data_IF_535659213165
#
_entry.id   IF_535659213165
#
_cell.length_a   1.000
_cell.length_b   1.000
_cell.length_c   1.000
_cell.angle_alpha   90.00
_cell.angle_beta   90.00
_cell.angle_gamma   90.00
#
_symmetry.space_group_name_H-M   'P 1'
#
loop_
_entity.id
_entity.type
_entity.pdbx_description
1 polymer ?
#
# COMPACT_ATOMS: atom_id res chain seq x y z
N UNK A 1 14.04 -4.03 -25.21
CA UNK A 1 12.91 -4.63 -24.12
C UNK A 1 13.16 -4.68 -23.37
N UNK A 2 13.03 -4.79 -22.00
CA UNK A 2 13.67 -4.90 -20.42
C UNK A 2 13.73 -5.86 -20.07
N UNK A 3 14.89 -6.32 -19.58
CA UNK A 3 15.25 -7.51 -19.12
C UNK A 3 14.52 -7.83 -17.50
N UNK A 4 13.57 -6.59 -16.64
CA UNK A 4 13.25 -7.30 -15.60
C UNK A 4 11.48 -7.52 -16.49
N UNK A 5 10.96 -7.37 -17.55
CA UNK A 5 9.86 -8.06 -17.98
C UNK A 5 10.04 -9.79 -18.21
N UNK A 6 10.80 -10.32 -18.35
CA UNK A 6 11.26 -11.67 -18.33
C UNK A 6 10.77 -12.38 -16.84
N UNK A 7 11.39 -11.59 -15.95
CA UNK A 7 11.02 -11.83 -13.97
C UNK A 7 9.22 -11.69 -14.21
N UNK A 8 8.63 -10.85 -14.37
CA UNK A 8 7.53 -10.71 -14.72
C UNK A 8 6.26 -11.70 -14.96
N UNK A 9 6.94 -12.22 -16.00
CA UNK A 9 6.17 -12.83 -17.00
C UNK A 9 6.23 -14.46 -16.75
N UNK A 10 5.35 -15.39 -16.92
CA UNK A 10 4.98 -16.80 -16.65
C UNK A 10 4.45 -17.39 -15.43
N UNK A 11 4.01 -18.42 -15.36
CA UNK A 11 3.59 -19.11 -14.17
C UNK A 11 2.35 -18.53 -14.03
N UNK A 12 1.50 -19.34 -12.80
CA UNK A 12 0.35 -18.59 -12.18
C UNK A 12 0.43 -17.61 -11.41
N UNK A 13 -0.17 -16.93 -10.91
CA UNK A 13 -0.41 -15.66 -9.83
C UNK A 13 0.11 -15.95 -8.72
N UNK A 14 0.09 -17.63 -8.45
CA UNK A 14 0.75 -17.90 -7.12
C UNK A 14 2.28 -17.93 -6.98
N UNK A 15 2.94 -17.41 -8.37
CA UNK A 15 4.31 -17.97 -8.41
C UNK A 15 5.05 -16.80 -7.55
N UNK A 16 5.59 -16.65 -5.95
CA UNK A 16 5.65 -15.72 -5.26
C UNK A 16 7.56 -15.20 -6.02
N UNK A 17 8.15 -16.90 -6.35
CA UNK A 17 9.36 -16.88 -6.14
C UNK A 17 10.01 -15.98 -7.19
N UNK A 18 9.79 -15.55 -8.53
CA UNK A 18 10.23 -14.32 -9.02
C UNK A 18 10.44 -12.97 -8.39
N UNK A 19 9.24 -12.30 -7.61
CA UNK A 19 9.28 -11.07 -7.39
C UNK A 19 10.37 -10.71 -6.88
N UNK A 20 10.80 -12.41 -5.62
CA UNK A 20 11.70 -11.88 -4.82
C UNK A 20 13.03 -11.40 -5.41
N UNK A 21 13.22 -12.30 -6.81
CA UNK A 21 14.63 -12.28 -7.66
C UNK A 21 14.32 -10.64 -8.10
N UNK A 22 13.69 -10.65 -8.26
CA UNK A 22 12.91 -8.79 -9.27
C UNK A 22 13.78 -7.70 -8.47
N UNK A 23 13.34 -7.93 -6.77
CA UNK A 23 13.66 -7.03 -5.75
C UNK A 23 15.21 -6.65 -6.00
N UNK A 24 16.15 -8.34 -5.70
CA UNK A 24 17.15 -7.98 -5.80
C UNK A 24 17.82 -7.48 -7.25
N UNK A 25 16.88 -7.40 -8.29
CA UNK A 25 18.01 -6.45 -9.14
C UNK A 25 17.59 -5.00 -9.09
N UNK A 26 16.91 -4.84 -8.63
CA UNK A 26 16.85 -3.15 -8.85
C UNK A 26 17.36 -2.36 -7.66
N UNK A 27 18.59 -1.72 -8.62
CA UNK A 27 20.02 -1.44 -7.20
C UNK A 27 19.65 0.11 -7.61
N UNK A 28 18.79 0.69 -9.12
CA UNK A 28 19.12 2.40 -9.20
C UNK A 28 17.66 2.42 -9.05
N UNK A 29 17.88 3.77 -9.71
CA UNK A 29 16.47 4.83 -9.83
C UNK A 29 16.12 4.48 -10.96
N UNK A 30 16.85 4.44 -12.26
CA UNK A 30 16.40 3.94 -13.38
C UNK A 30 15.71 2.29 -13.55
N UNK A 31 16.19 1.33 -12.51
CA UNK A 31 15.69 0.20 -12.45
C UNK A 31 14.38 0.16 -11.95
N UNK A 32 14.59 0.93 -10.65
CA UNK A 32 12.82 1.07 -9.76
C UNK A 32 11.98 2.05 -11.12
N UNK A 33 12.56 2.79 -12.04
CA UNK A 33 11.43 3.62 -12.98
C UNK A 33 11.26 2.45 -14.42
N UNK A 34 11.99 1.62 -14.80
CA UNK A 34 11.87 0.62 -15.61
C UNK A 34 10.67 -0.52 -14.61
N UNK A 35 10.77 -0.44 -13.53
CA UNK A 35 9.92 -1.49 -12.84
C UNK A 35 7.96 -0.81 -12.82
N UNK A 36 8.34 0.61 -12.77
CA UNK A 36 7.14 1.28 -12.30
C UNK A 36 6.13 1.61 -13.43
N UNK A 37 7.00 1.95 -14.32
CA UNK A 37 6.37 1.67 -16.14
C UNK A 37 5.39 0.38 -15.91
N UNK A 38 5.70 -0.66 -15.48
CA UNK A 38 5.18 -1.72 -15.64
C UNK A 38 3.74 -1.80 -14.92
N UNK A 39 3.24 -1.01 -14.13
CA UNK A 39 2.25 -0.95 -13.28
C UNK A 39 1.06 -0.16 -14.82
N UNK A 40 1.49 0.30 -15.34
CA UNK A 40 0.80 0.99 -16.71
C UNK A 40 0.49 0.41 -17.41
N UNK A 41 0.96 -1.57 -17.82
CA UNK A 41 0.64 -2.34 -18.55
C UNK A 41 -1.06 -3.26 -18.49
N UNK A 42 -1.02 -3.54 -19.57
CA UNK A 42 -2.61 -4.18 -19.39
C UNK A 42 -2.53 -5.18 -19.29
N UNK A 43 -1.16 -6.75 -18.72
CA UNK A 43 -0.88 -7.71 -18.64
C UNK A 43 -1.41 -7.48 -16.94
N UNK A 44 -2.25 -8.33 -16.12
CA UNK A 44 -2.61 -8.07 -14.82
C UNK A 44 -1.96 -8.77 -14.30
N UNK A 45 -1.08 -9.67 -14.82
CA UNK A 45 -0.13 -10.49 -13.87
C UNK A 45 1.59 -9.91 -13.90
N UNK A 46 1.67 -8.98 -14.83
CA UNK A 46 2.91 -8.33 -14.79
C UNK A 46 2.30 -6.55 -13.71
N UNK A 47 1.21 -6.36 -14.05
CA UNK A 47 1.07 -5.57 -13.01
C UNK A 47 1.08 -5.63 -11.62
N UNK A 48 0.59 -6.84 -11.02
CA UNK A 48 0.16 -7.32 -9.67
C UNK A 48 2.06 -7.54 -9.08
N UNK A 49 2.47 -8.29 -10.12
CA UNK A 49 4.00 -8.75 -9.38
C UNK A 49 4.97 -7.72 -9.72
N UNK A 50 4.53 -6.48 -10.26
CA UNK A 50 5.32 -5.07 -10.19
C UNK A 50 5.06 -4.38 -9.04
N UNK A 51 3.54 -4.84 -8.43
CA UNK A 51 3.22 -3.80 -7.16
C UNK A 51 3.94 -4.42 -6.18
N UNK A 52 3.97 -5.62 -5.84
CA UNK A 52 4.42 -6.26 -5.00
C UNK A 52 5.52 -6.14 -4.98
N UNK A 53 6.52 -6.16 -6.27
CA UNK A 53 7.94 -5.43 -5.99
C UNK A 53 8.28 -4.22 -5.68
N UNK A 54 7.73 -3.25 -6.31
CA UNK A 54 7.78 -1.90 -5.71
C UNK A 54 7.52 -1.88 -4.59
N UNK A 55 6.17 -2.38 -3.44
CA UNK A 55 6.02 -2.26 -2.29
C UNK A 55 6.59 -2.91 -1.09
N UNK A 56 7.90 -4.06 -1.98
CA UNK A 56 9.22 -4.55 -1.29
C UNK A 56 9.91 -3.77 -1.05
N UNK A 57 10.63 -3.01 -2.12
CA UNK A 57 11.93 -2.28 -2.71
C UNK A 57 11.52 -0.90 -1.94
N UNK A 58 10.16 -0.64 -2.23
CA UNK A 58 10.15 0.99 -0.92
C UNK A 58 9.91 0.75 0.49
N UNK A 59 9.56 -0.84 0.70
CA UNK A 59 10.15 -0.43 2.46
C UNK A 59 11.59 -0.46 2.87
N UNK A 60 12.38 -0.11 2.42
CA UNK A 60 13.66 -0.20 2.52
C UNK A 60 14.25 1.14 2.11
N UNK A 61 13.81 1.43 0.79
CA UNK A 61 14.04 2.87 -0.27
C UNK A 61 12.67 3.74 -0.27
N UNK A 62 12.26 4.02 0.19
CA UNK A 62 11.22 4.94 -0.33
C UNK A 62 11.19 6.20 -0.75
N UNK A 63 12.52 6.80 -0.97
CA UNK A 63 13.31 8.11 -2.15
C UNK A 63 12.99 7.61 -3.10
N UNK A 64 13.00 6.16 -3.93
CA UNK A 64 12.77 5.51 -5.13
C UNK A 64 11.30 6.09 -5.35
N UNK A 65 9.81 6.58 -4.71
CA UNK A 65 8.58 6.75 -4.97
C UNK A 65 8.52 8.72 -5.41
N UNK A 66 9.59 9.45 -5.18
CA UNK A 66 10.18 10.76 -4.85
C UNK A 66 8.81 11.50 -6.03
N UNK A 67 9.35 10.92 -7.35
CA UNK A 67 8.78 10.88 -8.62
C UNK A 67 7.74 10.71 -8.89
N UNK A 68 6.87 9.70 -8.65
CA UNK A 68 5.71 9.34 -8.76
C UNK A 68 4.71 8.97 -7.81
N UNK A 69 4.28 10.13 -6.79
CA UNK A 69 3.26 10.76 -6.22
C UNK A 69 1.62 10.54 -6.81
N UNK A 70 2.20 12.14 -7.78
CA UNK A 70 0.52 11.80 -8.28
C UNK A 70 0.12 9.98 -9.00
N UNK A 71 1.72 9.86 -9.78
CA UNK A 71 1.39 8.11 -10.60
C UNK A 71 0.24 7.38 -9.45
N UNK A 72 0.71 7.39 -8.36
CA UNK A 72 0.18 6.70 -7.44
C UNK A 72 -0.92 6.68 -6.75
N UNK A 73 -1.09 8.28 -6.22
CA UNK A 73 -2.44 8.61 -5.99
C UNK A 73 -3.45 8.43 -7.34
N UNK A 74 -3.32 8.77 -8.82
CA UNK A 74 -4.20 8.27 -9.63
C UNK A 74 -4.45 6.74 -9.76
N UNK A 75 -3.31 5.86 -9.48
CA UNK A 75 -3.13 4.57 -9.72
C UNK A 75 -4.30 4.08 -8.37
N UNK A 76 -4.38 4.57 -6.99
CA UNK A 76 -5.54 4.53 -6.39
C UNK A 76 -7.16 4.75 -6.68
N UNK A 77 -7.24 6.09 -7.10
CA UNK A 77 -8.40 6.56 -7.70
C UNK A 77 -8.95 5.54 -8.73
N UNK A 78 -7.97 4.84 -9.46
CA UNK A 78 -8.86 4.27 -11.30
C UNK A 78 -8.37 2.39 -11.02
N UNK A 79 -7.75 1.90 -9.56
CA UNK A 79 -7.38 0.66 -9.94
C UNK A 79 -9.04 -0.01 -9.08
N UNK A 80 -9.15 -0.83 -10.38
CA UNK A 80 -10.26 -1.89 -10.01
C UNK A 80 -9.92 -3.70 -9.48
N UNK A 81 -8.72 -4.34 -10.19
CA UNK A 81 -8.52 -5.24 -9.32
C UNK A 81 -8.19 -4.98 -7.80
N UNK A 82 -8.43 -5.59 -7.28
CA UNK A 82 -7.90 -6.06 -5.74
C UNK A 82 -6.50 -5.91 -5.42
N UNK A 83 -5.95 -6.97 -6.09
CA UNK A 83 -4.51 -7.02 -5.73
C UNK A 83 -3.50 -6.16 -6.07
N UNK A 84 -3.39 -4.96 -7.00
CA UNK A 84 -3.26 -4.29 -6.72
C UNK A 84 -3.63 -2.66 -5.88
N UNK A 85 -4.99 -2.57 -5.79
CA UNK A 85 -5.46 -2.43 -4.10
C UNK A 85 -4.58 -2.33 -2.92
N UNK A 86 -4.42 -3.99 -3.03
CA UNK A 86 -3.66 -4.45 -1.48
C UNK A 86 -2.22 -3.92 -1.70
N UNK A 87 -1.91 -3.59 -2.43
CA UNK A 87 -0.19 -3.31 -2.77
C UNK A 87 -0.52 -1.57 -2.51
N UNK A 88 -1.47 -1.07 -3.56
CA UNK A 88 -1.05 0.63 -3.18
C UNK A 88 -1.97 0.80 -2.18
N UNK A 89 -2.52 -0.13 -1.41
CA UNK A 89 -3.22 0.63 0.25
C UNK A 89 -1.61 0.96 1.10
N UNK A 90 -0.30 -0.22 0.88
CA UNK A 90 0.61 0.00 1.76
C UNK A 90 1.54 0.94 1.17
N UNK A 91 1.80 1.31 -0.17
CA UNK A 91 2.60 1.94 -0.53
C UNK A 91 2.81 3.18 -0.34
N UNK A 92 1.22 4.01 -0.36
CA UNK A 92 0.68 4.85 -0.75
C UNK A 92 1.20 5.72 0.68
N UNK A 93 1.16 5.53 1.59
CA UNK A 93 1.36 5.86 3.26
C UNK A 93 3.34 5.99 3.39
N UNK A 94 3.83 5.63 2.45
CA UNK A 94 5.13 5.49 2.61
C UNK A 94 5.85 7.36 1.67
N UNK A 95 4.85 7.86 0.74
CA UNK A 95 5.19 9.36 0.09
C UNK A 95 5.79 9.98 1.05
N UNK A 96 6.05 11.55 0.64
CA UNK A 96 6.03 12.52 1.05
C UNK A 96 5.06 13.45 0.15
N UNK A 97 3.85 13.53 0.71
CA UNK A 97 2.75 13.84 0.05
C UNK A 97 2.38 15.43 0.97
N UNK A 98 1.79 16.15 0.16
CA UNK A 98 1.24 17.32 0.33
C UNK A 98 0.02 17.18 1.32
N UNK A 99 -0.25 18.37 1.74
CA UNK A 99 -1.45 18.53 2.72
C UNK A 99 -2.63 17.44 1.78
N UNK A 100 -3.10 18.37 0.60
CA UNK A 100 -4.34 18.20 -0.33
C UNK A 100 -3.79 16.47 -0.68
N UNK A 101 -2.76 16.38 -0.88
CA UNK A 101 -2.68 14.85 -1.47
C UNK A 101 -2.97 13.79 -0.11
N UNK A 102 -2.05 14.32 0.78
CA UNK A 102 -2.51 13.82 2.03
C UNK A 102 -3.94 13.28 1.99
N UNK A 103 -4.62 14.57 2.01
CA UNK A 103 -6.33 14.01 2.04
C UNK A 103 -7.34 13.49 1.32
N UNK A 104 -6.45 13.64 -0.02
CA UNK A 104 -7.05 12.72 -1.16
C UNK A 104 -6.83 10.82 -0.75
N UNK A 105 -5.47 11.09 -0.28
CA UNK A 105 -5.32 9.48 0.28
C UNK A 105 -6.05 8.62 1.21
N UNK A 106 -5.80 10.01 1.80
CA UNK A 106 -6.66 9.65 3.46
C UNK A 106 -8.39 9.16 2.91
N UNK A 107 -9.21 10.05 2.10
CA UNK A 107 -10.17 9.65 1.98
C UNK A 107 -10.52 8.36 1.09
N UNK A 108 -9.73 8.02 0.21
CA UNK A 108 -9.56 6.79 -0.50
C UNK A 108 -9.36 5.34 0.45
N UNK A 109 -8.11 5.72 1.41
CA UNK A 109 -7.73 4.44 2.17
C UNK A 109 -8.99 4.61 3.19
N UNK A 110 -9.89 5.49 3.69
CA UNK A 110 -10.93 5.61 4.70
C UNK A 110 -12.77 4.44 3.82
N UNK A 111 -12.33 4.80 2.63
CA UNK A 111 -13.62 4.48 1.83
C UNK A 111 -12.77 3.09 1.52
N UNK A 112 -12.11 2.47 1.46
CA UNK A 112 -11.23 1.10 1.22
C UNK A 112 -12.14 0.45 2.44
N UNK A 113 -11.33 0.79 3.42
CA UNK A 113 -11.54 0.16 5.06
C UNK A 113 -12.97 0.28 5.43
N UNK A 114 -13.76 0.81 5.12
CA UNK A 114 -15.14 0.70 5.41
C UNK A 114 -16.04 0.21 4.57
N UNK A 115 -15.61 0.01 3.54
CA UNK A 115 -16.41 -0.54 2.46
C UNK A 115 -16.67 -1.92 2.37
N UNK A 116 -17.76 -2.84 3.00
CA UNK A 116 -18.03 -4.30 3.29
C UNK A 116 -17.96 -4.92 2.05
N UNK A 117 -17.84 -4.37 0.57
CA UNK A 117 -17.91 -5.24 -0.40
C UNK A 117 -16.31 -5.62 -0.78
N UNK A 118 -15.48 -4.63 -0.07
CA UNK A 118 -14.01 -4.71 -0.53
C UNK A 118 -13.33 -5.70 0.00
N UNK A 119 -12.20 -6.15 -0.70
CA UNK A 119 -11.63 -7.37 -0.22
C UNK A 119 -11.02 -7.29 1.17
N UNK A 120 -10.75 -8.18 2.13
CA UNK A 120 -10.58 -7.78 3.73
C UNK A 120 -9.07 -7.54 3.48
N UNK A 121 -7.85 -8.22 2.72
CA UNK A 121 -7.09 -7.55 2.18
C UNK A 121 -6.48 -6.19 2.29
N UNK A 122 -7.48 -5.80 1.19
CA UNK A 122 -7.20 -4.14 1.15
C UNK A 122 -7.98 -3.16 2.14
N UNK A 123 -8.96 -3.83 2.99
CA UNK A 123 -9.50 -3.25 4.14
C UNK A 123 -8.34 -3.45 5.46
N UNK A 124 -7.83 -4.45 5.27
CA UNK A 124 -6.51 -4.31 6.50
C UNK A 124 -5.23 -3.88 6.31
N UNK A 125 -5.09 -3.21 4.81
CA UNK A 125 -3.64 -2.74 4.65
C UNK A 125 -4.01 -1.20 4.37
N UNK A 126 -5.59 -0.70 3.87
CA UNK A 126 -6.10 0.52 3.87
C UNK A 126 -5.73 0.80 5.68
N UNK A 127 -6.15 -0.14 7.21
CA UNK A 127 -6.10 0.51 7.96
C UNK A 127 -4.68 0.49 8.72
N UNK A 128 -3.43 -0.21 8.26
CA UNK A 128 -2.46 0.27 8.59
C UNK A 128 -2.40 1.57 7.73
N UNK A 129 -2.33 1.93 6.88
CA UNK A 129 -1.88 3.00 6.15
C UNK A 129 -1.99 4.18 6.90
N UNK A 130 -3.55 4.37 6.86
CA UNK A 130 -4.49 5.69 7.95
C UNK A 130 -3.82 5.13 9.23
N UNK A 131 -3.28 4.30 9.95
CA UNK A 131 -2.82 4.18 11.25
C UNK A 131 -1.02 4.95 11.30
N UNK A 132 -0.32 4.40 10.12
CA UNK A 132 0.99 5.27 9.54
C UNK A 132 0.84 6.89 9.22
N UNK A 133 -0.17 7.26 8.28
CA UNK A 133 -0.60 8.54 8.37
C UNK A 133 -0.82 9.14 9.31
N UNK A 134 -1.75 8.68 10.65
CA UNK A 134 -1.97 9.34 11.51
C UNK A 134 -1.10 9.69 12.22
N UNK A 135 0.09 9.04 12.66
CA UNK A 135 1.24 8.60 13.74
C UNK A 135 1.69 10.27 14.08
N UNK A 136 1.78 11.07 12.87
CA UNK A 136 2.35 12.40 12.96
C UNK A 136 1.26 13.61 12.79
N UNK A 137 0.11 13.29 13.02
CA UNK A 137 -0.95 14.44 13.12
C UNK A 137 -2.33 13.84 14.11
N UNK A 138 -2.23 14.80 15.22
CA UNK A 138 -3.14 14.57 15.75
C UNK A 138 -4.73 14.74 15.45
N UNK A 139 -5.28 15.61 14.45
CA UNK A 139 -6.44 15.35 13.91
C UNK A 139 -6.94 14.54 13.19
N UNK A 140 -5.46 13.52 12.30
CA UNK A 140 -5.79 12.51 11.87
C UNK A 140 -5.59 11.07 12.87
N UNK A 141 -5.06 11.35 13.69
CA UNK A 141 -5.28 10.00 14.90
C UNK A 141 -6.94 10.26 15.52
N UNK A 142 -7.68 11.51 15.43
CA UNK A 142 -8.91 11.24 16.07
C UNK A 142 -9.67 10.75 14.86
N UNK A 143 -9.61 11.17 13.46
CA UNK A 143 -10.12 10.98 13.00
C UNK A 143 -9.80 9.33 12.51
N UNK A 144 -8.72 8.92 12.28
CA UNK A 144 -8.45 6.97 12.36
C UNK A 144 -9.86 6.71 14.00
N UNK A 145 -9.45 6.49 14.67
CA UNK A 145 -10.37 6.56 15.85
C UNK A 145 -12.11 6.31 15.43
N UNK A 146 -12.24 6.85 14.75
CA UNK A 146 -13.53 7.34 14.20
C UNK A 146 -14.07 6.54 13.45
N UNK A 147 -13.39 5.74 12.15
CA UNK A 147 -12.92 4.62 11.44
C UNK A 147 -12.96 3.47 11.63
N UNK A 148 -12.19 3.42 12.65
CA UNK A 148 -11.82 2.07 13.37
C UNK A 148 -13.45 1.81 14.21
N UNK A 149 -13.94 2.73 15.63
CA UNK A 149 -14.83 2.49 15.60
C UNK A 149 -16.27 2.12 14.79
N UNK A 150 -16.54 2.73 13.97
CA UNK A 150 -17.48 2.61 13.05
C UNK A 150 -16.96 0.85 12.05
N UNK A 151 -15.88 0.76 11.68
CA UNK A 151 -15.56 -1.03 11.69
C UNK A 151 -15.82 -1.95 12.27
N UNK A 152 -14.94 -1.73 13.78
CA UNK A 152 -15.46 -3.02 14.75
C UNK A 152 -16.26 -3.54 14.73
N UNK A 153 -17.62 -2.79 15.06
CA UNK A 153 -18.82 -3.10 15.05
C UNK A 153 -18.93 -4.13 14.14
N UNK A 154 -18.45 -4.43 13.35
CA UNK A 154 -18.70 -5.43 11.90
C UNK A 154 -17.84 -7.15 12.75
N UNK A 155 -16.96 -7.02 13.36
CA UNK A 155 -16.21 -8.55 14.31
C UNK A 155 -15.90 -8.81 13.42
N UNK A 156 -14.80 -8.37 12.56
CA UNK A 156 -14.22 -8.60 11.70
C UNK A 156 -12.95 -9.57 12.09
N UNK A 157 -12.64 -10.70 12.26
CA UNK A 157 -11.35 -11.29 12.94
C UNK A 157 -9.52 -10.41 12.58
N UNK A 158 -9.54 -10.66 11.37
CA UNK A 158 -8.63 -9.87 10.71
C UNK A 158 -8.34 -8.30 10.78
N UNK A 159 -9.12 -7.70 11.18
CA UNK A 159 -9.50 -6.60 11.56
C UNK A 159 -9.13 -6.60 12.99
N UNK A 160 -9.43 -6.83 13.88
CA UNK A 160 -9.42 -7.08 15.18
C UNK A 160 -7.68 -7.03 15.23
N UNK A 161 -7.22 -8.29 14.85
CA UNK A 161 -5.95 -8.98 14.89
C UNK A 161 -4.69 -8.08 14.49
N UNK A 162 -5.64 -6.81 13.38
CA UNK A 162 -4.68 -6.51 12.85
C UNK A 162 -4.59 -5.01 13.85
N UNK A 163 -5.66 -4.69 14.01
CA UNK A 163 -6.05 -3.11 15.04
C UNK A 163 -4.75 -3.70 16.84
N UNK A 164 -5.01 -4.99 17.39
CA UNK A 164 -4.10 -5.14 18.85
C UNK A 164 -2.58 -5.29 18.21
N UNK A 165 -2.39 -5.35 16.90
CA UNK A 165 -0.51 -5.64 16.58
C UNK A 165 -0.75 -3.63 16.51
N UNK A 166 -1.57 -3.41 15.96
CA UNK A 166 -0.88 -2.08 15.78
C UNK A 166 -1.10 -0.75 17.35
N UNK A 167 -1.76 -1.26 18.19
CA UNK A 167 -1.49 -0.84 19.71
C UNK A 167 -0.61 -1.36 20.78
N UNK A 168 -0.07 -2.74 20.14
CA UNK A 168 1.20 -3.02 20.57
C UNK A 168 2.37 -2.40 20.21
N UNK A 169 2.23 -2.36 19.13
CA UNK A 169 3.53 -1.45 18.01
C UNK A 169 3.53 0.25 18.19
N UNK A 170 2.99 0.87 19.44
CA UNK A 170 3.55 1.91 19.87
C UNK A 170 4.39 1.94 20.87
N UNK A 171 5.46 2.67 21.36
CA UNK A 171 5.61 2.61 22.86
C UNK A 171 4.70 3.18 23.66
N UNK A 172 5.11 2.19 24.75
CA UNK A 172 4.25 2.91 25.78
C UNK A 172 4.56 4.30 25.87
N UNK A 173 3.91 4.93 25.81
CA UNK A 173 4.43 6.51 26.81
C UNK A 173 3.75 6.09 28.21
N UNK A 174 4.70 5.89 28.90
CA UNK A 174 5.03 5.98 30.50
C UNK A 174 4.26 6.92 30.68
N UNK A 175 2.93 6.83 31.70
CA UNK A 175 2.54 7.70 32.29
C UNK A 175 3.56 9.06 32.99
N UNK A 176 3.16 10.04 32.75
CA UNK A 176 3.59 11.42 33.57
C UNK A 176 2.60 12.05 34.17
#
# INVERSE_FOLDING_TARGET
MNKLKTYLQGGDLRSIAKANTLVALVKTQKDFDALFQCLFTKDRLIVMRSADAIEKITRQKPLYLTTYHQDIIHLMNTAIDKELKWHLALIVSRLNLTVEERDTVWNTLANWAKNKTESKIVRVNSIQSLFDLADQDEVLKKQFNLIIRAIEVENIPSITTRLKRLNQAQPQHTNF
#
